data_IF_895234883805
#
_entry.id   IF_895234883805
#
_cell.length_a   1.000
_cell.length_b   1.000
_cell.length_c   1.000
_cell.angle_alpha   90.00
_cell.angle_beta   90.00
_cell.angle_gamma   90.00
#
_symmetry.space_group_name_H-M   'P 1'
#
loop_
_entity.id
_entity.type
_entity.pdbx_description
1 polymer ?
#
# COMPACT_ATOMS: atom_id res chain seq x y z
N UNK A 1 -69.48 -18.35 -9.87
CA UNK A 1 -68.53 -19.45 -9.60
C UNK A 1 -67.04 -19.07 -10.62
N UNK A 2 -66.71 -18.20 -11.29
CA UNK A 2 -66.00 -17.63 -12.27
C UNK A 2 -64.79 -16.60 -11.39
N UNK A 3 -65.45 -16.32 -10.57
CA UNK A 3 -63.96 -15.54 -9.56
C UNK A 3 -62.80 -16.34 -8.41
N UNK A 4 -63.38 -17.39 -7.87
CA UNK A 4 -62.85 -18.53 -7.26
C UNK A 4 -62.00 -19.57 -8.28
N UNK A 5 -62.19 -19.48 -9.62
CA UNK A 5 -61.34 -19.86 -10.35
C UNK A 5 -60.20 -19.32 -11.26
N UNK A 6 -60.15 -17.86 -11.09
CA UNK A 6 -59.25 -17.00 -11.38
C UNK A 6 -58.19 -16.06 -10.10
N UNK A 7 -58.67 -17.16 -8.79
CA UNK A 7 -58.12 -16.67 -8.18
C UNK A 7 -57.05 -18.39 -8.13
N UNK A 8 -57.45 -19.20 -8.10
CA UNK A 8 -56.63 -20.27 -8.31
C UNK A 8 -55.41 -20.15 -9.40
N UNK A 9 -55.71 -19.81 -10.46
CA UNK A 9 -54.73 -19.57 -11.86
C UNK A 9 -54.02 -18.71 -11.49
N UNK A 10 -54.00 -17.66 -10.35
CA UNK A 10 -53.26 -16.64 -10.19
C UNK A 10 -52.12 -16.97 -9.06
N UNK A 11 -52.58 -17.95 -8.25
CA UNK A 11 -51.40 -18.82 -7.30
C UNK A 11 -50.81 -19.43 -7.77
N UNK A 12 -50.89 -20.76 -9.15
CA UNK A 12 -49.88 -21.66 -9.64
C UNK A 12 -48.89 -21.10 -10.39
N UNK A 13 -49.04 -19.37 -10.86
CA UNK A 13 -47.93 -19.11 -11.94
C UNK A 13 -47.20 -18.18 -10.60
N UNK A 14 -46.83 -18.22 -9.33
CA UNK A 14 -45.86 -17.62 -8.63
C UNK A 14 -45.09 -18.66 -7.91
N UNK A 15 -44.96 -20.38 -8.45
CA UNK A 15 -44.15 -20.92 -8.07
C UNK A 15 -43.06 -20.86 -9.17
N UNK A 16 -42.60 -19.52 -9.24
CA UNK A 16 -41.15 -19.66 -9.78
C UNK A 16 -40.03 -20.66 -8.79
N UNK A 17 -39.70 -21.91 -9.53
CA UNK A 17 -38.41 -22.22 -8.98
C UNK A 17 -37.59 -21.65 -9.33
N UNK A 18 -37.20 -21.24 -8.36
CA UNK A 18 -35.72 -20.89 -8.14
C UNK A 18 -35.19 -21.80 -8.30
N UNK A 19 -34.05 -22.59 -9.17
CA UNK A 19 -33.24 -23.47 -9.14
C UNK A 19 -31.88 -23.09 -8.73
N UNK A 20 -32.15 -23.20 -7.01
CA UNK A 20 -30.59 -22.89 -6.32
C UNK A 20 -28.99 -24.05 -6.69
N UNK A 21 -28.42 -23.41 -7.20
CA UNK A 21 -27.23 -24.20 -8.01
C UNK A 21 -26.82 -24.84 -7.04
N UNK A 22 -27.03 -25.68 -6.46
CA UNK A 22 -26.38 -26.44 -5.25
C UNK A 22 -25.08 -26.81 -5.50
N UNK A 23 -23.74 -25.81 -4.93
CA UNK A 23 -22.45 -25.90 -5.22
C UNK A 23 -22.19 -27.22 -4.68
N UNK A 24 -21.21 -28.16 -5.46
CA UNK A 24 -20.62 -29.11 -5.21
C UNK A 24 -19.50 -29.19 -4.11
N UNK A 25 -19.69 -29.98 -2.97
CA UNK A 25 -18.87 -30.68 -2.19
C UNK A 25 -17.74 -30.25 -2.50
N UNK A 26 -16.44 -30.24 -2.03
CA UNK A 26 -15.41 -29.94 -2.35
C UNK A 26 -14.04 -31.07 -1.48
N UNK A 27 -14.74 -32.01 -0.74
CA UNK A 27 -14.40 -33.35 0.39
C UNK A 27 -13.52 -33.89 -0.40
N UNK A 28 -13.77 -34.39 -2.08
CA UNK A 28 -12.71 -35.29 -2.87
C UNK A 28 -12.04 -33.75 -3.44
N UNK A 29 -11.89 -32.82 -3.11
CA UNK A 29 -10.51 -32.34 -4.26
C UNK A 29 -9.19 -32.61 -3.06
N UNK A 30 -8.41 -33.19 -4.16
CA UNK A 30 -6.87 -33.55 -3.66
C UNK A 30 -6.03 -33.14 -4.80
N UNK A 31 -4.74 -32.68 -4.16
CA UNK A 31 -3.55 -32.61 -5.32
C UNK A 31 -2.56 -33.91 -4.96
N UNK A 32 -1.93 -34.39 -5.54
CA UNK A 32 -0.87 -35.10 -5.62
C UNK A 32 0.42 -34.63 -6.32
N UNK A 33 1.57 -35.40 -5.91
CA UNK A 33 2.79 -35.11 -6.63
C UNK A 33 2.73 -36.43 -7.57
N UNK A 34 3.37 -36.09 -8.57
CA UNK A 34 3.67 -37.52 -9.48
C UNK A 34 4.64 -37.75 -8.83
N UNK A 35 6.20 -37.41 -8.16
CA UNK A 35 7.34 -37.97 -7.97
C UNK A 35 7.21 -36.95 -6.19
N UNK A 36 8.05 -38.06 -5.11
CA UNK A 36 8.56 -37.45 -3.67
C UNK A 36 9.29 -36.45 -3.91
N UNK A 37 10.26 -36.38 -4.83
CA UNK A 37 11.50 -35.04 -4.98
C UNK A 37 11.95 -35.10 -6.80
N UNK A 38 12.21 -33.55 -6.31
CA UNK A 38 12.93 -33.07 -7.76
C UNK A 38 13.65 -32.39 -7.70
N UNK A 39 14.49 -32.26 -9.05
CA UNK A 39 15.91 -31.24 -9.18
C UNK A 39 15.45 -29.72 -9.76
N UNK A 40 16.38 -29.10 -9.23
CA UNK A 40 16.41 -27.63 -10.19
C UNK A 40 15.93 -27.65 -11.23
N UNK A 41 15.25 -26.85 -12.11
CA UNK A 41 15.31 -26.84 -13.61
C UNK A 41 13.64 -28.08 -14.24
N UNK A 42 13.42 -28.99 -12.71
CA UNK A 42 12.43 -29.96 -13.44
C UNK A 42 11.56 -29.71 -13.41
N UNK A 43 10.59 -29.85 -14.20
CA UNK A 43 8.91 -29.84 -13.89
C UNK A 43 8.46 -30.59 -12.85
N UNK A 44 7.53 -30.16 -11.89
CA UNK A 44 7.27 -30.32 -10.98
C UNK A 44 5.25 -30.47 -11.32
N UNK A 45 4.63 -31.97 -11.58
CA UNK A 45 3.72 -31.92 -11.93
C UNK A 45 2.85 -32.43 -10.99
N UNK A 46 1.69 -31.57 -10.82
CA UNK A 46 0.71 -31.36 -9.67
C UNK A 46 -0.63 -32.17 -10.10
N UNK A 47 -0.87 -33.24 -9.95
CA UNK A 47 -2.52 -34.01 -10.20
C UNK A 47 -3.03 -32.91 -9.40
N UNK A 48 -4.35 -32.92 -10.00
CA UNK A 48 -5.66 -32.28 -9.36
C UNK A 48 -6.69 -33.14 -9.68
N UNK A 49 -7.48 -33.60 -8.20
CA UNK A 49 -8.40 -34.36 -8.34
C UNK A 49 -9.90 -33.35 -7.69
N UNK A 50 -10.96 -34.40 -7.99
CA UNK A 50 -12.17 -33.43 -7.69
C UNK A 50 -12.84 -32.87 -8.79
N UNK A 51 -13.76 -31.65 -8.10
CA UNK A 51 -14.65 -30.64 -8.80
C UNK A 51 -14.51 -29.36 -8.29
N UNK A 52 -13.34 -28.65 -8.18
CA UNK A 52 -13.23 -27.42 -7.88
C UNK A 52 -13.57 -26.80 -9.09
N UNK A 53 -14.16 -25.22 -8.94
CA UNK A 53 -14.74 -24.33 -9.78
C UNK A 53 -13.23 -23.17 -9.95
N UNK A 54 -12.83 -22.84 -8.75
CA UNK A 54 -11.66 -22.07 -9.10
C UNK A 54 -10.41 -22.77 -7.93
N UNK A 55 -9.27 -22.32 -9.04
CA UNK A 55 -8.14 -22.69 -8.21
C UNK A 55 -6.88 -22.10 -8.16
N UNK A 56 -6.75 -21.17 -7.22
CA UNK A 56 -5.41 -19.98 -6.78
C UNK A 56 -4.32 -21.07 -6.32
N UNK A 57 -3.12 -20.83 -7.00
CA UNK A 57 -2.19 -21.49 -6.75
C UNK A 57 -0.94 -20.69 -5.57
N UNK A 58 -0.04 -21.11 -4.80
CA UNK A 58 0.81 -20.59 -4.24
C UNK A 58 2.16 -21.16 -4.50
N UNK A 59 3.26 -21.22 -4.91
CA UNK A 59 4.50 -21.55 -5.30
C UNK A 59 5.30 -21.93 -3.92
N UNK A 60 5.09 -20.93 -3.03
CA UNK A 60 6.22 -21.02 -1.35
C UNK A 60 7.25 -20.40 -1.73
N UNK A 61 7.36 -19.93 -3.09
CA UNK A 61 8.44 -19.16 -3.36
C UNK A 61 8.00 -17.63 -2.54
N UNK A 62 9.15 -17.10 -2.15
CA UNK A 62 9.60 -15.39 -2.34
C UNK A 62 8.29 -14.76 -2.65
N UNK A 63 7.34 -13.79 -1.66
CA UNK A 63 6.03 -13.18 -2.60
C UNK A 63 4.84 -14.47 -2.93
N UNK A 64 5.22 -15.43 -2.73
CA UNK A 64 3.95 -16.29 -3.13
C UNK A 64 3.84 -17.40 -1.92
N UNK A 65 3.57 -17.13 -0.95
CA UNK A 65 3.40 -17.85 0.29
C UNK A 65 1.89 -18.27 1.04
N UNK A 66 1.24 -18.75 0.65
CA UNK A 66 -0.41 -18.17 1.53
C UNK A 66 -0.22 -18.26 2.70
N UNK A 67 0.60 -18.83 3.74
CA UNK A 67 0.90 -18.20 5.05
C UNK A 67 0.32 -16.67 5.29
N UNK A 68 1.24 -15.67 3.84
CA UNK A 68 1.53 -14.51 4.45
C UNK A 68 0.02 -13.67 3.17
N UNK A 69 -0.47 -14.10 2.80
CA UNK A 69 -1.66 -13.81 2.14
C UNK A 69 -2.29 -12.66 2.70
N UNK A 70 -2.43 -12.61 3.97
CA UNK A 70 -3.00 -11.82 4.99
C UNK A 70 -1.98 -10.89 5.60
N UNK A 71 -1.03 -11.07 5.83
CA UNK A 71 0.38 -10.13 5.84
C UNK A 71 0.29 -8.92 5.28
N UNK A 72 0.18 -7.72 6.48
CA UNK A 72 0.34 -6.49 5.89
C UNK A 72 1.20 -5.83 7.16
N UNK A 73 2.00 -5.75 7.78
CA UNK A 73 2.58 -5.73 8.95
C UNK A 73 4.06 -6.80 8.96
N UNK A 74 5.32 -6.43 8.73
CA UNK A 74 6.30 -6.92 8.99
C UNK A 74 7.51 -6.01 10.15
N UNK A 75 7.72 -6.63 11.21
CA UNK A 75 8.56 -5.58 11.90
C UNK A 75 10.21 -5.77 11.68
N UNK A 76 11.41 -4.96 12.05
CA UNK A 76 12.47 -4.82 11.35
C UNK A 76 12.42 -4.26 10.13
N UNK A 77 11.72 -3.30 9.08
CA UNK A 77 11.97 -3.03 8.32
C UNK A 77 12.48 -1.53 8.74
N UNK A 78 13.36 -1.22 7.52
CA UNK A 78 14.26 0.27 7.77
C UNK A 78 13.21 1.21 6.60
N UNK A 79 13.57 2.40 6.86
CA UNK A 79 12.75 3.41 6.52
C UNK A 79 13.30 4.09 5.78
N UNK A 80 13.11 4.93 4.46
CA UNK A 80 14.34 5.83 4.52
C UNK A 80 13.39 6.97 3.36
N UNK A 81 13.37 8.30 3.55
CA UNK A 81 12.76 9.34 2.92
C UNK A 81 13.63 9.84 1.89
N UNK A 82 13.48 10.15 0.97
CA UNK A 82 14.36 11.05 0.14
C UNK A 82 13.09 12.23 -0.80
N UNK A 83 13.55 13.15 -0.80
CA UNK A 83 12.53 14.44 -1.78
C UNK A 83 13.78 15.45 -2.12
N UNK A 84 12.86 16.05 -3.50
CA UNK A 84 14.51 17.07 -4.13
C UNK A 84 13.09 18.79 -3.49
N UNK A 85 14.28 19.66 -3.32
CA UNK A 85 13.76 21.11 -2.86
C UNK A 85 14.16 22.49 -4.07
N UNK A 86 13.35 23.30 -4.30
CA UNK A 86 14.12 24.45 -4.80
C UNK A 86 13.61 25.35 -4.36
N UNK A 87 14.20 26.38 -3.67
CA UNK A 87 14.48 27.58 -3.41
C UNK A 87 14.31 29.04 -4.58
N UNK A 88 13.23 29.07 -5.02
CA UNK A 88 13.25 29.67 -6.40
C UNK A 88 12.75 31.74 -5.87
N UNK A 89 13.24 32.86 -6.94
CA UNK A 89 13.25 33.68 -6.37
C UNK A 89 13.34 34.72 -5.20
N UNK A 90 13.55 35.33 -4.98
CA UNK A 90 13.64 36.15 -3.32
C UNK A 90 15.06 36.27 -3.89
N UNK A 91 15.77 37.14 -2.50
CA UNK A 91 16.95 37.10 -2.10
C UNK A 91 18.23 36.05 -1.72
N UNK A 92 19.33 36.25 -1.96
CA UNK A 92 20.21 35.54 -1.57
C UNK A 92 21.20 36.43 -0.38
N UNK A 93 21.37 35.23 0.60
CA UNK A 93 21.44 34.48 0.48
C UNK A 93 20.02 32.96 0.51
N UNK A 94 19.63 32.09 0.52
CA UNK A 94 18.68 31.33 0.82
C UNK A 94 18.00 31.14 2.00
N UNK A 95 17.24 31.83 2.95
CA UNK A 95 16.76 31.57 4.15
C UNK A 95 16.29 30.56 4.21
N UNK A 96 17.10 29.81 4.96
CA UNK A 96 16.43 28.09 5.22
C UNK A 96 15.69 27.58 6.31
N UNK A 97 16.01 28.84 7.17
CA UNK A 97 15.13 28.22 8.58
C UNK A 97 13.48 28.79 8.70
N UNK A 98 13.17 28.80 7.53
CA UNK A 98 11.53 29.27 7.07
C UNK A 98 10.95 28.06 6.72
N UNK A 99 11.86 26.81 6.28
CA UNK A 99 11.26 25.65 5.59
C UNK A 99 11.87 24.57 6.88
N UNK A 100 10.63 23.36 7.32
CA UNK A 100 11.14 22.79 8.00
C UNK A 100 10.62 21.01 7.40
N UNK A 101 11.13 20.22 8.11
CA UNK A 101 10.70 18.76 7.59
C UNK A 101 10.12 18.29 9.57
N UNK A 102 9.00 17.81 10.08
CA UNK A 102 8.66 17.12 10.69
C UNK A 102 7.98 15.57 10.62
N UNK A 103 7.95 15.18 11.70
CA UNK A 103 7.43 13.96 11.70
C UNK A 103 6.80 13.93 13.40
N UNK A 104 5.52 12.99 12.85
CA UNK A 104 4.87 12.64 13.83
C UNK A 104 4.38 11.51 14.37
N UNK A 105 4.54 10.57 15.53
CA UNK A 105 4.39 9.02 15.81
C UNK A 105 2.97 9.43 16.33
N UNK A 106 2.49 10.33 16.97
CA UNK A 106 1.16 10.43 18.18
C UNK A 106 0.19 10.85 17.20
N UNK A 107 0.53 11.56 16.11
CA UNK A 107 -1.04 12.21 15.48
C UNK A 107 -2.08 11.04 14.82
N UNK A 108 -3.14 11.59 15.75
CA UNK A 108 -4.63 10.82 15.64
C UNK A 108 -5.02 10.46 14.15
N UNK A 109 -4.26 11.01 13.50
CA UNK A 109 -5.19 10.62 12.21
C UNK A 109 -6.49 11.61 11.61
N UNK A 110 -6.64 12.56 12.50
CA UNK A 110 -7.55 13.84 11.93
C UNK A 110 -7.29 15.32 11.29
N UNK A 111 -7.76 15.44 10.52
CA UNK A 111 -6.68 16.05 9.45
C UNK A 111 -7.48 17.18 9.53
N UNK A 112 -7.73 17.96 10.67
CA UNK A 112 -7.93 19.33 11.64
C UNK A 112 -6.85 20.05 11.73
N UNK A 113 -6.70 21.29 11.62
CA UNK A 113 -5.87 22.62 12.41
C UNK A 113 -5.87 21.79 13.96
N UNK A 114 -6.70 22.09 14.68
CA UNK A 114 -6.64 21.69 16.24
C UNK A 114 -6.33 20.07 16.44
N UNK A 115 -6.08 19.39 15.73
CA UNK A 115 -5.77 17.83 16.05
C UNK A 115 -3.77 18.07 15.09
N UNK A 116 -3.73 18.60 13.99
CA UNK A 116 -2.78 18.70 13.71
C UNK A 116 -2.04 19.58 14.77
N UNK A 117 -2.04 20.45 15.28
CA UNK A 117 -1.08 21.35 16.26
C UNK A 117 -1.45 20.46 17.36
N UNK A 118 -2.24 19.77 17.81
CA UNK A 118 -1.76 19.04 19.38
C UNK A 118 -0.89 18.45 19.31
N UNK A 119 -0.83 17.74 17.85
CA UNK A 119 0.22 16.05 18.07
C UNK A 119 1.59 16.69 18.35
N UNK A 120 2.77 15.90 18.39
CA UNK A 120 4.14 16.05 19.02
C UNK A 120 4.81 16.00 17.48
N UNK A 121 5.41 16.87 16.98
CA UNK A 121 6.29 16.69 15.75
C UNK A 121 7.79 17.10 16.62
N UNK A 122 8.60 16.01 15.76
CA UNK A 122 10.12 15.88 16.03
C UNK A 122 10.65 16.77 14.62
N UNK A 123 11.39 17.59 14.70
CA UNK A 123 12.40 18.35 13.66
C UNK A 123 13.53 17.84 13.62
N UNK A 124 13.01 17.04 11.71
CA UNK A 124 14.35 16.43 11.70
C UNK A 124 14.78 16.81 10.31
N UNK A 125 14.93 18.69 10.33
CA UNK A 125 15.03 18.87 9.32
C UNK A 125 16.82 18.83 9.27
N UNK A 126 17.41 18.88 10.12
CA UNK A 126 18.93 18.44 10.10
C UNK A 126 19.35 17.31 9.57
N UNK A 127 18.57 16.41 8.96
CA UNK A 127 18.76 15.17 8.53
C UNK A 127 18.79 15.86 7.00
N UNK A 128 18.25 17.10 6.54
CA UNK A 128 18.09 17.14 4.55
C UNK A 128 18.81 18.22 4.85
N UNK A 129 19.16 17.94 3.56
CA UNK A 129 19.68 19.13 2.19
C UNK A 129 19.05 19.59 1.35
N UNK A 130 19.13 21.02 2.31
CA UNK A 130 17.82 21.74 1.62
C UNK A 130 18.37 22.48 0.20
N UNK A 131 17.32 22.77 -0.96
CA UNK A 131 18.27 24.05 -1.63
C UNK A 131 18.53 25.28 -1.31
N UNK A 132 19.54 25.97 -1.66
CA UNK A 132 20.62 27.41 -1.38
C UNK A 132 20.12 27.80 -2.85
N UNK A 133 19.45 27.76 -3.67
CA UNK A 133 18.76 28.08 -5.01
C UNK A 133 18.72 27.61 -6.03
N UNK A 134 19.58 26.15 -6.08
CA UNK A 134 19.52 25.49 -7.26
C UNK A 134 18.04 24.58 -6.92
N UNK A 135 17.49 24.43 -8.50
CA UNK A 135 16.27 23.40 -8.58
C UNK A 135 17.28 22.50 -8.75
N UNK A 136 15.98 21.48 -8.23
CA UNK A 136 16.09 19.78 -7.89
C UNK A 136 17.30 19.29 -6.83
N UNK A 137 17.67 20.25 -5.74
CA UNK A 137 18.52 19.73 -4.76
C UNK A 137 17.83 19.00 -4.01
N UNK A 138 18.46 17.51 -3.83
CA UNK A 138 18.21 16.01 -3.36
C UNK A 138 17.99 16.48 -1.78
N UNK A 139 17.29 16.01 -1.33
CA UNK A 139 17.20 15.75 0.48
C UNK A 139 18.87 14.80 0.90
N UNK A 140 18.88 14.10 -0.01
CA UNK A 140 20.18 13.08 0.36
C UNK A 140 18.74 11.87 1.09
N UNK A 141 19.52 10.83 1.61
CA UNK A 141 18.43 9.48 1.88
C UNK A 141 18.34 9.52 3.43
N UNK A 142 17.47 10.27 3.78
CA UNK A 142 17.17 10.17 5.45
C UNK A 142 16.58 9.29 5.62
N UNK A 143 17.11 8.67 6.92
CA UNK A 143 16.74 7.54 7.81
C UNK A 143 15.06 7.94 8.48
N UNK A 144 14.12 7.13 8.46
CA UNK A 144 13.57 7.12 9.62
C UNK A 144 13.15 5.99 10.81
N UNK A 145 14.20 5.16 10.85
CA UNK A 145 14.71 4.11 11.37
C UNK A 145 14.22 4.22 12.75
N UNK A 146 14.38 5.10 13.42
CA UNK A 146 14.29 5.73 15.12
C UNK A 146 13.06 5.97 15.43
N UNK A 147 11.63 6.13 14.21
CA UNK A 147 10.49 6.31 14.13
C UNK A 147 9.87 5.42 13.96
N UNK A 148 10.32 4.39 12.69
CA UNK A 148 9.83 2.87 12.13
C UNK A 148 9.80 2.08 13.77
N UNK A 149 10.77 2.12 14.61
CA UNK A 149 11.03 1.16 15.91
C UNK A 149 9.66 1.08 16.86
N UNK A 150 9.14 2.26 16.81
CA UNK A 150 7.94 2.48 17.68
C UNK A 150 6.76 1.86 17.37
N UNK A 151 6.91 1.20 16.31
CA UNK A 151 5.67 0.45 15.68
C UNK A 151 4.54 0.86 16.05
N UNK A 152 4.46 2.48 15.48
CA UNK A 152 3.31 3.76 15.54
C UNK A 152 2.91 3.91 13.64
N UNK A 153 1.82 4.25 13.54
CA UNK A 153 1.37 4.99 12.20
C UNK A 153 2.33 6.26 12.47
N UNK A 154 2.76 6.83 11.19
CA UNK A 154 3.61 7.88 11.41
C UNK A 154 2.72 8.85 10.17
N UNK A 155 3.09 10.13 10.33
CA UNK A 155 2.65 11.05 9.59
C UNK A 155 4.06 12.17 8.96
N UNK A 156 4.22 12.68 8.09
CA UNK A 156 5.45 13.61 8.22
C UNK A 156 4.60 14.81 7.47
N UNK A 157 5.41 16.11 7.93
CA UNK A 157 5.18 17.50 7.94
C UNK A 157 5.86 18.05 7.17
N UNK A 158 5.74 19.28 5.91
CA UNK A 158 6.35 20.03 5.36
C UNK A 158 5.69 21.45 6.46
N UNK A 159 6.92 21.99 6.60
CA UNK A 159 6.19 23.54 7.19
C UNK A 159 7.11 24.70 6.80
N UNK A 160 6.40 25.64 6.36
CA UNK A 160 6.58 26.99 5.83
C UNK A 160 6.02 28.04 6.99
N UNK A 161 7.59 28.20 7.48
CA UNK A 161 6.82 29.45 8.57
C UNK A 161 7.95 30.80 8.53
N UNK A 162 7.12 31.67 8.48
CA UNK A 162 8.22 33.22 8.58
C UNK A 162 8.41 33.34 9.46
N UNK A 163 9.41 34.64 9.97
CA UNK A 163 9.75 35.55 11.20
C UNK A 163 9.74 36.84 10.97
N UNK A 164 10.25 37.44 9.59
CA UNK A 164 10.03 38.48 9.00
C UNK A 164 9.19 38.80 7.61
N UNK A 165 8.11 39.41 7.68
CA UNK A 165 8.11 40.20 6.10
C UNK A 165 8.68 40.67 5.50
N UNK A 166 8.32 40.36 4.00
CA UNK A 166 9.58 40.70 3.30
C UNK A 166 8.42 40.94 1.76
N UNK A 167 9.00 42.39 1.58
CA UNK A 167 8.72 42.40 -0.25
C UNK A 167 8.75 41.49 -0.55
N UNK A 168 7.67 41.18 -1.76
CA UNK A 168 7.15 39.93 -2.77
C UNK A 168 8.29 39.49 -3.52
N UNK A 169 9.04 40.56 -3.89
CA UNK A 169 10.14 40.53 -5.10
C UNK A 169 11.67 39.26 -4.17
N UNK A 170 11.25 40.22 -2.82
CA UNK A 170 12.64 39.56 -1.69
C UNK A 170 11.94 37.98 -1.13
N UNK A 171 11.21 37.78 -1.33
CA UNK A 171 11.00 36.44 -0.84
C UNK A 171 10.59 35.40 -1.80
N UNK A 172 11.69 34.30 -0.97
CA UNK A 172 11.95 33.05 -1.98
C UNK A 172 10.10 31.95 -1.55
N UNK A 173 9.89 31.47 -2.67
CA UNK A 173 9.07 30.47 -2.92
C UNK A 173 9.72 29.14 -2.72
N UNK A 174 9.03 28.26 -1.74
CA UNK A 174 9.74 26.94 -1.92
C UNK A 174 8.72 25.94 -2.63
N UNK A 175 9.67 24.96 -3.36
CA UNK A 175 9.05 23.94 -3.98
C UNK A 175 9.56 22.80 -3.63
N UNK A 176 8.54 21.95 -3.17
CA UNK A 176 8.86 20.56 -3.55
C UNK A 176 8.71 19.27 -4.42
N UNK A 177 9.79 19.40 -5.10
CA UNK A 177 9.70 18.53 -6.67
C UNK A 177 9.35 17.08 -6.91
N UNK A 178 9.90 16.16 -5.54
CA UNK A 178 9.53 14.94 -5.16
C UNK A 178 9.37 14.41 -4.08
N UNK A 179 8.74 13.53 -3.81
CA UNK A 179 8.81 13.05 -2.91
C UNK A 179 8.64 11.41 -2.76
N UNK A 180 9.62 10.57 -2.36
CA UNK A 180 9.98 9.26 -2.07
C UNK A 180 10.19 8.48 -1.04
N UNK A 181 9.23 8.31 -0.53
CA UNK A 181 8.97 7.36 0.96
C UNK A 181 8.64 6.07 0.68
N UNK A 182 10.28 5.14 0.84
CA UNK A 182 10.41 3.82 1.52
C UNK A 182 10.35 2.49 2.08
N UNK A 183 10.15 1.91 2.33
CA UNK A 183 10.59 0.62 3.33
C UNK A 183 11.27 -0.30 2.66
N UNK A 184 12.62 -1.15 3.13
CA UNK A 184 13.28 -1.97 3.02
C UNK A 184 13.11 -2.75 3.99
N UNK A 185 12.74 -4.54 3.22
CA UNK A 185 12.64 -5.34 4.02
C UNK A 185 14.14 -6.27 4.87
N UNK A 186 14.00 -7.27 5.81
CA UNK A 186 15.26 -7.49 5.56
C UNK A 186 15.79 -8.80 4.72
N UNK A 187 15.31 -8.65 3.69
CA UNK A 187 15.67 -9.77 2.36
C UNK A 187 16.07 -8.43 1.44
N UNK A 188 16.31 -7.05 1.69
CA UNK A 188 16.73 -5.81 0.67
C UNK A 188 15.27 -5.61 -0.03
N UNK A 189 14.42 -5.79 -0.01
CA UNK A 189 13.27 -5.43 -1.08
C UNK A 189 12.73 -4.25 -0.44
N UNK A 190 12.65 -3.66 -1.66
CA UNK A 190 12.05 -2.10 -1.44
C UNK A 190 10.14 -2.24 -1.72
N UNK A 191 9.96 -1.73 -0.68
CA UNK A 191 8.43 -1.69 -0.84
C UNK A 191 7.76 0.52 -0.87
N UNK A 192 7.29 0.96 -2.30
CA UNK A 192 7.15 2.29 -2.13
C UNK A 192 5.88 2.54 -0.88
N UNK A 193 6.57 3.32 -0.03
CA UNK A 193 4.75 3.72 0.95
C UNK A 193 4.14 4.65 0.86
N UNK A 194 5.45 5.70 0.26
CA UNK A 194 4.46 6.82 -0.60
C UNK A 194 5.51 7.60 -1.53
N UNK A 195 4.75 8.18 -2.80
CA UNK A 195 5.37 9.25 -3.47
C UNK A 195 4.68 10.72 -3.80
N UNK A 196 5.13 11.33 -4.23
CA UNK A 196 4.11 12.89 -4.01
C UNK A 196 2.79 12.88 -4.64
N UNK A 197 2.24 11.51 -5.53
CA UNK A 197 1.20 11.83 -5.97
C UNK A 197 0.03 10.54 -5.05
N UNK A 198 0.54 9.83 -4.17
CA UNK A 198 0.04 8.79 -3.51
C UNK A 198 0.02 9.33 -1.54
N UNK A 199 1.14 10.39 -1.68
CA UNK A 199 1.44 10.55 -0.37
C UNK A 199 0.23 11.48 0.47
N UNK A 200 -0.98 11.90 0.02
CA UNK A 200 -2.09 12.13 0.44
C UNK A 200 -2.37 13.22 1.16
N UNK A 201 -1.58 14.09 0.26
CA UNK A 201 -1.23 15.55 1.27
C UNK A 201 -2.66 16.80 1.94
N UNK A 202 -2.24 17.64 2.77
CA UNK A 202 -3.75 17.58 3.57
C UNK A 202 -2.64 19.43 3.55
N UNK A 203 -3.29 20.28 3.36
CA UNK A 203 -2.30 21.83 3.77
C UNK A 203 -3.48 22.31 4.53
N UNK A 204 -2.41 23.25 5.79
CA UNK A 204 -3.22 23.72 7.06
C UNK A 204 -2.46 24.89 6.92
N UNK A 205 -3.58 25.84 6.96
CA UNK A 205 -2.98 27.60 7.49
C UNK A 205 -3.16 27.77 9.06
N UNK A 206 -2.25 27.79 9.58
CA UNK A 206 -2.19 28.62 11.11
C UNK A 206 -2.25 29.80 11.25
N UNK A 207 -1.39 30.65 10.55
CA UNK A 207 -1.44 31.92 10.72
C UNK A 207 -0.56 32.46 9.22
N UNK A 208 -1.32 34.06 8.92
CA UNK A 208 -0.99 34.15 7.74
C UNK A 208 -2.29 34.82 7.00
N UNK A 209 -1.94 35.25 5.43
CA UNK A 209 -3.14 34.85 4.97
C UNK A 209 -4.03 33.63 4.21
N UNK A 210 -5.57 33.57 3.93
CA UNK A 210 -6.08 32.37 3.68
C UNK A 210 -5.31 31.30 2.73
N UNK A 211 -4.16 31.43 2.04
CA UNK A 211 -3.12 30.89 0.53
C UNK A 211 -2.58 30.07 1.51
N UNK A 212 -2.99 28.23 1.24
CA UNK A 212 -2.33 27.86 1.75
C UNK A 212 -1.08 26.82 0.28
N UNK A 213 -0.02 26.18 1.00
CA UNK A 213 0.15 25.45 0.18
C UNK A 213 -0.45 24.08 -1.41
N UNK A 214 0.04 25.05 -2.31
CA UNK A 214 -0.65 24.87 -3.77
C UNK A 214 0.04 23.15 -3.63
N UNK A 215 -1.07 21.82 -3.98
CA UNK A 215 -0.75 20.65 -3.84
C UNK A 215 -1.17 20.07 -5.36
N UNK A 216 0.00 19.38 -6.33
CA UNK A 216 -0.20 18.85 -7.29
C UNK A 216 -0.16 17.50 -7.12
N UNK A 217 0.33 16.56 -8.03
CA UNK A 217 1.07 15.02 -8.06
C UNK A 217 2.03 14.70 -8.49
N UNK A 218 2.83 16.20 -8.93
CA UNK A 218 4.07 16.75 -9.15
C UNK A 218 4.89 17.55 -8.11
N UNK A 219 4.15 18.28 -7.77
CA UNK A 219 4.94 19.40 -6.47
C UNK A 219 4.10 19.81 -5.53
N UNK A 220 4.46 20.22 -4.43
CA UNK A 220 3.94 21.16 -3.35
C UNK A 220 4.69 22.70 -3.61
N UNK A 221 3.87 23.53 -3.34
CA UNK A 221 4.83 25.08 -3.60
C UNK A 221 4.04 25.21 -2.43
N UNK A 222 4.62 26.20 -1.62
CA UNK A 222 4.73 27.22 -0.99
C UNK A 222 3.75 28.59 -1.51
N UNK A 223 3.01 29.62 -1.32
CA UNK A 223 2.49 31.05 -1.44
C UNK A 223 3.70 32.39 -0.94
N UNK A 224 3.93 33.19 -1.70
CA UNK A 224 4.78 34.40 -1.50
C UNK A 224 4.06 34.99 -0.37
N UNK A 225 4.07 35.78 -0.05
CA UNK A 225 3.19 36.52 0.76
C UNK A 225 4.31 38.02 1.61
N UNK A 226 3.61 39.28 1.30
CA UNK A 226 4.42 40.19 1.78
C UNK A 226 3.61 41.05 2.65
N UNK A 227 2.42 40.93 3.22
CA UNK A 227 1.59 41.53 4.31
C UNK A 227 1.59 40.96 5.55
N UNK A 228 1.71 39.31 5.39
CA UNK A 228 1.70 38.94 7.02
C UNK A 228 2.94 37.74 7.04
N UNK A 229 3.08 37.40 8.17
CA UNK A 229 3.79 36.44 8.29
C UNK A 229 2.89 34.97 8.08
N UNK A 230 3.71 33.82 7.94
CA UNK A 230 2.96 32.63 7.33
C UNK A 230 3.55 31.36 8.79
N UNK A 231 2.52 30.82 8.87
CA UNK A 231 2.63 29.34 9.22
C UNK A 231 2.18 28.53 8.87
N UNK A 232 2.44 28.12 7.62
CA UNK A 232 1.41 26.74 6.58
C UNK A 232 1.70 25.59 6.68
N UNK A 233 1.58 24.48 6.58
CA UNK A 233 1.43 23.36 7.19
C UNK A 233 1.22 22.21 5.70
N UNK A 234 1.89 21.30 5.38
CA UNK A 234 1.42 20.57 4.39
C UNK A 234 1.93 19.20 5.09
N UNK A 235 0.80 18.16 5.51
CA UNK A 235 0.91 16.95 5.96
C UNK A 235 0.28 15.66 5.29
N UNK A 236 1.46 14.82 5.43
CA UNK A 236 0.77 13.61 4.44
C UNK A 236 -0.24 13.18 5.47
N UNK A 237 -0.51 11.68 4.38
CA UNK A 237 -1.65 10.94 4.88
C UNK A 237 -0.48 9.85 6.04
N UNK A 238 -1.30 9.09 6.98
CA UNK A 238 -0.52 8.43 7.79
C UNK A 238 -0.19 7.17 7.12
N UNK A 239 1.18 6.44 7.27
CA UNK A 239 1.43 5.70 6.93
C UNK A 239 2.04 4.64 7.97
N UNK A 240 2.08 3.52 7.80
CA UNK A 240 2.64 2.33 8.54
C UNK A 240 4.25 1.87 7.83
N UNK A 241 4.84 2.27 8.83
CA UNK A 241 7.04 1.79 8.27
C UNK A 241 7.23 0.27 8.31
N UNK A 242 6.20 -0.22 8.92
CA UNK A 242 6.46 -1.93 8.56
C UNK A 242 5.03 -2.14 7.66
N UNK A 243 4.31 -1.22 7.32
CA UNK A 243 3.54 -2.21 6.02
C UNK A 243 4.42 -2.97 5.08
N UNK A 244 3.71 -4.10 4.50
CA UNK A 244 4.39 -4.72 3.46
C UNK A 244 2.90 -5.40 3.06
N UNK A 245 3.20 -5.91 1.37
CA UNK A 245 2.08 -6.07 0.38
C UNK A 245 1.90 -7.88 0.55
N UNK A 246 0.85 -7.98 0.90
CA UNK A 246 0.34 -9.73 0.98
C UNK A 246 1.35 -10.37 -0.12
N UNK A 247 1.83 -11.79 0.01
CA UNK A 247 1.72 -12.52 -0.48
C UNK A 247 0.75 -13.19 -1.99
N UNK A 248 0.58 -13.00 -3.52
CA UNK A 248 -0.06 -13.18 -4.30
C UNK A 248 -0.26 -14.70 -4.49
N UNK A 249 -1.26 -15.29 -4.66
CA UNK A 249 -1.56 -16.84 -5.36
C UNK A 249 -1.62 -16.33 -6.96
N UNK A 250 -1.57 -17.56 -7.48
CA UNK A 250 -1.38 -17.62 -9.66
C UNK A 250 -3.03 -18.23 -9.46
N UNK A 251 -4.23 -17.20 -9.78
CA UNK A 251 -5.11 -17.80 -10.32
C UNK A 251 -4.71 -18.90 -11.57
N UNK A 252 -5.24 -20.14 -11.22
CA UNK A 252 -4.86 -21.15 -12.30
C UNK A 252 -6.06 -22.00 -13.20
N UNK A 253 -6.97 -21.45 -12.60
CA UNK A 253 -8.32 -22.44 -12.78
C UNK A 253 -9.53 -21.36 -13.03
N UNK A 254 -10.58 -21.41 -13.73
CA UNK A 254 -11.84 -20.72 -13.60
C UNK A 254 -12.56 -21.93 -13.86
N UNK A 255 -14.04 -21.71 -13.59
CA UNK A 255 -15.36 -22.14 -13.67
C UNK A 255 -15.95 -22.82 -15.32
N UNK A 256 -14.49 -22.10 -16.48
CA UNK A 256 -15.18 -22.08 -17.79
C UNK A 256 -14.19 -23.44 -18.49
N UNK A 257 -12.86 -23.97 -17.24
CA UNK A 257 -12.08 -24.69 -17.34
C UNK A 257 -11.65 -26.24 -16.74
N UNK A 258 -11.31 -27.50 -17.06
CA UNK A 258 -11.19 -28.30 -16.31
C UNK A 258 -9.45 -28.65 -16.58
N UNK A 259 -9.66 -28.28 -14.93
CA UNK A 259 -7.36 -28.13 -15.09
C UNK A 259 -7.76 -29.69 -13.92
N UNK A 260 -6.77 -30.63 -14.91
CA UNK A 260 -6.42 -32.10 -14.15
C UNK A 260 -5.04 -31.91 -13.83
N UNK A 261 -4.16 -30.88 -14.06
CA UNK A 261 -3.19 -30.92 -13.93
C UNK A 261 -2.27 -29.71 -14.19
N UNK A 262 -1.76 -29.65 -13.51
CA UNK A 262 -0.33 -28.22 -12.77
C UNK A 262 0.51 -28.40 -13.17
N UNK A 263 1.65 -27.60 -13.78
CA UNK A 263 3.24 -28.04 -14.31
C UNK A 263 3.63 -26.29 -13.30
N UNK A 264 4.57 -26.16 -12.60
CA UNK A 264 6.23 -25.09 -12.10
C UNK A 264 6.90 -25.85 -12.25
N UNK A 265 8.19 -25.06 -12.65
CA UNK A 265 9.35 -25.34 -12.45
C UNK A 265 9.94 -24.61 -11.51
N UNK A 266 10.54 -24.94 -10.58
CA UNK A 266 11.92 -24.01 -9.45
C UNK A 266 13.28 -24.14 -9.95
N UNK A 267 13.33 -22.50 -9.83
CA UNK A 267 15.11 -22.49 -10.19
C UNK A 267 16.10 -22.28 -9.25
N UNK A 268 15.28 -22.92 -8.00
CA UNK A 268 16.15 -22.46 -6.96
C UNK A 268 15.92 -23.60 -6.20
N UNK A 269 17.32 -24.61 -5.20
CA UNK A 269 17.04 -25.80 -5.09
C UNK A 269 16.52 -24.99 -2.90
N UNK A 270 15.64 -25.98 -2.07
CA UNK A 270 14.87 -25.66 -1.09
C UNK A 270 14.01 -26.69 -0.75
N UNK A 271 13.40 -26.18 0.39
CA UNK A 271 11.84 -26.46 1.12
C UNK A 271 11.08 -25.71 0.43
N UNK A 272 9.84 -25.75 -0.11
CA UNK A 272 8.42 -24.73 -0.39
C UNK A 272 7.85 -25.44 0.40
N UNK A 273 6.35 -24.71 0.97
CA UNK A 273 5.14 -24.91 1.37
C UNK A 273 4.19 -24.54 0.13
N UNK A 274 3.78 -25.74 -0.70
CA UNK A 274 3.26 -25.38 -2.03
C UNK A 274 1.89 -25.25 -1.29
N UNK A 275 0.67 -24.55 -1.77
CA UNK A 275 -0.67 -24.44 -1.43
C UNK A 275 -1.73 -24.38 -2.60
N UNK A 276 -2.64 -24.95 -2.89
CA UNK A 276 -3.89 -25.12 -3.68
C UNK A 276 -4.88 -24.71 -2.89
N UNK A 277 -5.96 -23.45 -2.92
CA UNK A 277 -7.05 -23.06 -2.40
C UNK A 277 -7.93 -23.14 -4.02
N UNK A 278 -8.89 -24.43 -3.31
CA UNK A 278 -10.13 -24.34 -3.83
C UNK A 278 -11.31 -23.72 -3.68
N UNK A 279 -12.14 -23.48 -4.54
CA UNK A 279 -13.49 -22.55 -3.88
C UNK A 279 -14.81 -22.41 -5.16
N UNK A 280 -15.29 -23.11 -4.86
CA UNK A 280 -16.76 -23.19 -5.52
C UNK A 280 -17.49 -22.19 -4.61
N UNK A 281 -18.03 -21.37 -5.67
CA UNK A 281 -18.97 -19.87 -5.31
C UNK A 281 -20.37 -19.88 -5.75
N UNK A 282 -21.27 -19.57 -5.31
CA UNK A 282 -23.02 -19.47 -6.04
C UNK A 282 -22.77 -17.84 -5.11
N UNK A 283 -24.29 -17.80 -5.69
CA UNK A 283 -24.88 -15.84 -4.36
C UNK A 283 -24.93 -15.64 -3.04
N UNK A 284 -24.93 -17.30 -3.05
CA UNK A 284 -25.51 -17.22 -1.38
C UNK A 284 -24.48 -17.69 -0.59
N UNK A 285 -23.76 -18.66 -1.22
CA UNK A 285 -22.42 -19.25 -0.04
C UNK A 285 -21.50 -19.78 -0.57
N UNK A 286 -20.00 -19.05 -0.19
CA UNK A 286 -18.75 -20.02 -0.90
C UNK A 286 -17.73 -20.96 -0.09
N UNK A 287 -17.49 -22.16 -0.58
CA UNK A 287 -16.98 -23.07 -0.28
C UNK A 287 -15.61 -23.06 -0.18
N UNK A 288 -14.71 -23.00 0.62
CA UNK A 288 -13.07 -23.49 0.45
C UNK A 288 -12.42 -24.42 1.04
N UNK A 289 -12.01 -25.06 0.15
CA UNK A 289 -10.65 -26.41 0.53
C UNK A 289 -8.98 -25.36 0.30
N UNK A 290 -8.35 -26.00 1.35
CA UNK A 290 -6.67 -25.70 1.59
C UNK A 290 -5.95 -26.93 1.08
N UNK A 291 -5.54 -27.19 0.23
CA UNK A 291 -4.33 -28.28 -0.12
C UNK A 291 -2.86 -27.65 -0.07
N UNK A 292 -2.01 -28.68 1.30
CA UNK A 292 -0.82 -28.04 1.23
C UNK A 292 0.45 -29.03 1.08
N UNK A 293 1.21 -28.99 0.41
CA UNK A 293 2.42 -29.89 0.28
C UNK A 293 3.53 -29.53 0.47
N UNK A 294 4.57 -30.23 0.98
CA UNK A 294 6.00 -29.83 1.37
C UNK A 294 6.80 -30.71 0.34
N UNK A 295 6.89 -29.38 -0.28
CA UNK A 295 8.10 -30.05 -1.68
C UNK A 295 9.22 -29.58 -1.65
N UNK A 296 10.30 -31.19 -2.25
CA UNK A 296 11.64 -30.79 -1.73
C UNK A 296 11.98 -30.33 -2.68
N UNK A 297 13.04 -29.51 -3.47
CA UNK A 297 13.62 -29.00 -4.96
C UNK A 297 15.40 -29.11 -4.44
N UNK A 298 15.66 -30.43 -5.15
CA UNK A 298 17.29 -30.60 -4.83
C UNK A 298 18.31 -30.13 -5.49
N UNK A 299 19.60 -29.87 -5.87
CA UNK A 299 20.24 -29.53 -6.92
C UNK A 299 20.47 -30.54 -7.95
#
# INVERSE_FOLDING_TARGET
MNKLLIASVILFSLASCQKTYELAPQDDFSVELEKNSYKVGEPVRFIINGKPENIVFWSGEAGRKYEYRKRTIVEGNTVSLNFKTYAQFGLMPIDQSVIKLYVSTNFNGIYDATNVRAANWEDITDKAVLSAGLDQTPSGNISLNTFAERNKNMALALVYKTTVIKPEAQQNRWVIRSFDLKSTNQQGEETVLATMATAGWTAFNFSGPATNWSITSAQLLTVRNSTDLDDDWVVSKQFNPNSILPDVGEPIKNISQNLKDYTRVYTKAGVYKVSFVATNANVERSLTVVKEIDLTITQ
#
